data_IF_467748636289
#
_entry.id   IF_467748636289
#
_cell.length_a   1.000
_cell.length_b   1.000
_cell.length_c   1.000
_cell.angle_alpha   90.00
_cell.angle_beta   90.00
_cell.angle_gamma   90.00
#
_symmetry.space_group_name_H-M   'P 1'
#
loop_
_entity.id
_entity.type
_entity.pdbx_description
1 polymer ?
#
# COMPACT_ATOMS: atom_id res chain seq x y z
N UNK A 1 -1.20 3.59 -14.52
CA UNK A 1 0.22 2.63 -14.34
C UNK A 1 -0.53 1.76 -13.24
N UNK A 2 -0.82 0.74 -13.03
CA UNK A 2 -1.27 -0.37 -12.16
C UNK A 2 -0.57 -0.95 -10.54
N UNK A 3 -1.37 -1.37 -9.54
CA UNK A 3 -0.52 -1.58 -8.42
C UNK A 3 0.25 -2.88 -8.36
N UNK A 4 0.06 -3.51 -9.71
CA UNK A 4 1.49 -4.30 -10.14
C UNK A 4 2.99 -3.65 -10.27
N UNK A 5 3.48 -2.44 -9.70
CA UNK A 5 4.65 -2.38 -9.77
C UNK A 5 4.86 -2.80 -8.29
N UNK A 6 3.89 -2.44 -7.72
CA UNK A 6 4.47 -3.24 -5.98
C UNK A 6 4.18 -4.78 -5.91
N UNK A 7 3.62 -5.11 -6.88
CA UNK A 7 3.53 -6.74 -6.86
C UNK A 7 4.27 -7.18 -7.24
N UNK A 8 5.32 -6.55 -8.09
CA UNK A 8 6.32 -7.12 -8.94
C UNK A 8 7.64 -6.93 -7.80
N UNK A 9 7.72 -6.15 -7.29
CA UNK A 9 8.93 -6.00 -6.15
C UNK A 9 8.91 -6.95 -5.05
N UNK A 10 7.92 -7.12 -4.44
CA UNK A 10 7.27 -7.94 -3.69
C UNK A 10 7.28 -9.36 -3.45
N UNK A 11 7.32 -9.73 -4.92
CA UNK A 11 6.36 -11.46 -5.21
C UNK A 11 5.30 -11.67 -4.82
N UNK A 12 4.51 -11.35 -4.51
CA UNK A 12 3.32 -11.53 -3.46
C UNK A 12 2.26 -12.45 -4.68
N UNK A 13 1.69 -13.12 -3.82
CA UNK A 13 0.50 -13.83 -4.71
C UNK A 13 -0.80 -12.51 -5.23
N UNK A 14 -1.56 -13.45 -6.24
CA UNK A 14 -2.71 -12.58 -6.54
C UNK A 14 -3.38 -12.35 -5.11
N UNK A 15 -4.05 -13.59 -4.24
CA UNK A 15 -4.82 -13.02 -3.18
C UNK A 15 -4.11 -12.51 -2.28
N UNK A 16 -2.62 -11.96 -2.00
CA UNK A 16 -2.47 -11.00 -1.63
C UNK A 16 -2.23 -10.10 -1.65
N UNK A 17 -2.31 -9.49 -2.76
CA UNK A 17 -2.55 -8.55 -3.45
C UNK A 17 -4.11 -7.78 -3.73
N UNK A 18 -5.08 -8.64 -3.61
CA UNK A 18 -6.29 -8.14 -3.62
C UNK A 18 -6.72 -7.94 -2.33
N UNK A 19 -6.25 -8.84 -1.11
CA UNK A 19 -6.58 -8.30 0.54
C UNK A 19 -6.19 -6.64 0.74
N UNK A 20 -4.77 -6.51 -0.17
CA UNK A 20 -4.10 -5.57 0.32
C UNK A 20 -4.79 -3.86 0.00
N UNK A 21 -4.87 -4.56 -1.76
CA UNK A 21 -6.22 -3.56 -2.26
C UNK A 21 -7.34 -3.23 -1.91
N UNK A 22 -7.73 -4.29 -1.27
CA UNK A 22 -9.42 -4.09 -0.99
C UNK A 22 -9.28 -3.35 0.48
N UNK A 23 -7.89 -3.58 1.70
CA UNK A 23 -7.90 -2.64 2.46
C UNK A 23 -7.50 -1.50 2.16
N UNK A 24 -6.63 -1.05 1.16
CA UNK A 24 -5.72 0.02 0.82
C UNK A 24 -7.53 1.26 -0.04
N UNK A 25 -8.29 0.35 -0.38
CA UNK A 25 -9.56 1.14 -0.61
C UNK A 25 -10.74 0.90 0.46
N UNK A 26 -10.76 0.60 1.12
CA UNK A 26 -11.81 0.51 2.35
C UNK A 26 -11.29 1.54 3.67
N UNK A 27 -10.53 0.58 4.03
CA UNK A 27 -9.64 1.09 5.38
C UNK A 27 -8.76 2.69 5.34
N UNK A 28 -8.09 2.67 3.87
CA UNK A 28 -7.18 4.23 3.63
C UNK A 28 -6.16 3.38 3.40
N UNK A 29 -5.41 4.66 2.92
CA UNK A 29 -4.32 4.64 2.59
C UNK A 29 -3.06 4.68 3.44
N UNK A 30 -2.95 5.02 5.09
CA UNK A 30 -2.07 5.01 6.25
C UNK A 30 -3.35 4.39 7.34
N UNK A 31 -2.95 3.23 6.98
CA UNK A 31 -3.56 2.01 7.89
C UNK A 31 -2.90 2.26 9.01
N UNK A 32 -3.76 2.38 10.67
CA UNK A 32 -2.95 2.62 12.45
C UNK A 32 -2.76 0.84 12.07
N UNK A 33 -1.75 0.72 13.34
CA UNK A 33 -0.90 -0.09 13.74
C UNK A 33 -1.76 -1.73 13.65
N UNK A 34 -2.97 -1.21 14.49
CA UNK A 34 -3.69 -2.63 14.62
C UNK A 34 -4.71 -3.22 13.56
N UNK A 35 -4.99 -2.23 12.83
CA UNK A 35 -5.27 -2.57 11.56
C UNK A 35 -4.47 -3.16 10.28
N UNK A 36 -2.84 -2.63 10.67
CA UNK A 36 -1.96 -2.84 9.70
C UNK A 36 -1.87 -4.60 10.26
N UNK A 37 -1.19 -4.75 11.42
CA UNK A 37 -1.20 -6.29 12.10
C UNK A 37 -2.49 -7.38 11.94
N UNK A 38 -3.46 -6.73 11.49
CA UNK A 38 -4.81 -7.70 11.02
C UNK A 38 -4.77 -8.49 9.39
N UNK A 39 -4.20 -6.92 8.57
CA UNK A 39 -4.05 -7.55 7.32
C UNK A 39 -2.79 -8.04 7.10
N UNK A 40 -1.33 -8.03 7.76
CA UNK A 40 -0.61 -8.78 7.27
C UNK A 40 -0.87 -10.29 8.07
N UNK A 41 -1.53 -10.58 9.10
CA UNK A 41 -1.85 -11.96 9.38
C UNK A 41 -2.98 -12.70 8.46
N UNK A 42 -3.88 -11.78 7.39
CA UNK A 42 -4.63 -11.89 6.68
C UNK A 42 -3.80 -12.59 5.65
N UNK A 43 -2.66 -11.90 5.35
CA UNK A 43 -1.99 -12.32 3.98
C UNK A 43 -1.20 -13.47 4.17
N UNK A 44 -0.56 -13.37 5.28
CA UNK A 44 0.40 -13.92 5.92
C UNK A 44 1.70 -13.63 5.35
N UNK A 45 1.90 -12.05 5.85
CA UNK A 45 2.51 -10.91 5.68
C UNK A 45 3.35 -10.74 7.05
N UNK A 46 4.76 -10.33 6.51
CA UNK A 46 5.07 -9.70 7.81
C UNK A 46 4.71 -7.95 7.97
N UNK A 47 4.44 -7.69 9.11
CA UNK A 47 3.85 -6.35 10.05
C UNK A 47 4.87 -5.29 8.87
N UNK A 48 6.24 -5.32 8.61
CA UNK A 48 7.12 -4.62 7.88
C UNK A 48 6.92 -4.26 6.20
N UNK A 49 6.61 -6.07 5.53
CA UNK A 49 6.41 -5.99 4.39
C UNK A 49 4.98 -5.47 4.03
N UNK A 50 3.78 -5.35 5.07
CA UNK A 50 2.76 -4.88 4.64
C UNK A 50 2.93 -3.73 4.70
N UNK A 51 3.50 -2.73 5.31
CA UNK A 51 3.74 -1.25 5.50
C UNK A 51 4.44 -1.14 4.56
N UNK A 52 5.66 -1.61 4.12
CA UNK A 52 6.16 -1.41 2.73
C UNK A 52 5.09 -1.15 1.65
N UNK A 53 4.32 -2.61 1.56
CA UNK A 53 3.47 -2.47 0.32
C UNK A 53 2.23 -1.32 0.27
N UNK A 54 2.11 -0.44 1.40
CA UNK A 54 1.24 0.46 1.74
C UNK A 54 1.63 1.58 0.89
N UNK A 55 2.85 1.85 1.60
CA UNK A 55 4.41 2.91 1.41
C UNK A 55 4.46 3.65 -0.23
N UNK A 56 4.33 1.90 -0.75
CA UNK A 56 4.77 2.22 -2.75
C UNK A 56 3.59 2.38 -2.84
N UNK A 57 2.44 1.49 -2.53
CA UNK A 57 1.22 1.55 -3.50
C UNK A 57 0.21 3.63 -3.27
N UNK A 58 0.69 3.90 -1.98
CA UNK A 58 -0.02 5.58 -1.80
C UNK A 58 0.84 6.46 -2.67
N UNK A 59 2.60 5.72 -2.38
CA UNK A 59 2.94 6.95 -3.83
C UNK A 59 2.92 6.60 -5.16
N UNK A 60 2.11 5.88 -5.23
CA UNK A 60 1.93 5.35 -7.15
C UNK A 60 0.58 6.05 -6.88
N UNK A 61 -0.55 6.06 -6.31
CA UNK A 61 -2.04 6.80 -5.87
C UNK A 61 -1.88 8.34 -5.76
N UNK A 62 -0.72 8.84 -5.28
CA UNK A 62 -0.43 10.13 -4.97
C UNK A 62 0.29 10.39 -6.62
N UNK A 63 0.82 10.22 -7.18
CA UNK A 63 1.65 10.36 -8.59
C UNK A 63 -0.08 10.16 -9.56
N UNK A 64 -0.49 9.65 -9.27
CA UNK A 64 -2.07 9.47 -10.11
C UNK A 64 -3.07 10.37 -10.09
N UNK A 65 -2.83 11.04 -8.73
CA UNK A 65 -4.15 11.96 -8.59
C UNK A 65 -3.20 13.35 -9.07
N UNK A 66 -1.97 13.18 -9.60
CA UNK A 66 -0.98 14.50 -9.86
C UNK A 66 -0.52 15.46 -8.17
N UNK A 67 -0.57 14.44 -7.18
CA UNK A 67 0.09 14.80 -6.21
C UNK A 67 1.07 14.30 -5.80
N UNK A 68 2.25 15.54 -5.10
CA UNK A 68 3.63 15.27 -4.78
C UNK A 68 3.73 13.83 -4.01
N UNK A 69 4.58 13.43 -4.87
CA UNK A 69 4.88 11.69 -3.92
C UNK A 69 5.39 11.72 -2.34
N UNK A 70 5.57 13.18 -1.84
CA UNK A 70 5.61 13.04 -0.04
C UNK A 70 4.39 14.34 0.17
N UNK A 71 3.96 14.18 1.36
CA UNK A 71 2.73 14.56 1.98
C UNK A 71 3.60 15.87 2.37
N UNK A 72 3.27 16.79 2.20
CA UNK A 72 4.00 18.38 3.20
C UNK A 72 5.18 18.53 1.80
N UNK A 73 5.54 18.00 0.49
CA UNK A 73 6.13 18.99 -0.60
C UNK A 73 5.47 19.90 -1.25
N UNK A 74 5.08 20.96 -0.90
CA UNK A 74 4.33 22.34 -1.51
C UNK A 74 5.20 22.28 -2.44
N UNK A 75 5.25 22.04 -3.81
CA UNK A 75 6.12 23.03 -4.48
C UNK A 75 6.65 24.22 -4.50
N UNK A 76 7.95 24.71 -4.19
CA UNK A 76 7.95 26.37 -3.98
C UNK A 76 7.37 26.91 -5.58
#
# INVERSE_FOLDING_TARGET
>A
MSASKAMEFMNLSEDQVKVLENSFNRDGKHPDGATLMLIAAECGLSVEDTLKWFQLRNAQWRQAEGLPAKLGSVLD
#
